data_IF_782021634181
#
_entry.id   IF_782021634181
#
_cell.length_a   1.000
_cell.length_b   1.000
_cell.length_c   1.000
_cell.angle_alpha   90.00
_cell.angle_beta   90.00
_cell.angle_gamma   90.00
#
_symmetry.space_group_name_H-M   'P 1'
#
loop_
_entity.id
_entity.type
_entity.pdbx_description
1 polymer ?
#
# COMPACT_ATOMS: atom_id res chain seq x y z
N UNK A 1 1.24 24.45 25.55
CA UNK A 1 2.04 23.81 26.34
C UNK A 1 1.69 21.97 26.77
N UNK A 2 0.44 21.68 26.77
CA UNK A 2 0.08 20.45 26.75
C UNK A 2 0.58 19.60 25.70
N UNK A 3 0.67 20.04 24.29
CA UNK A 3 1.12 19.40 23.38
C UNK A 3 2.66 19.25 23.57
N UNK A 4 3.43 20.10 23.80
CA UNK A 4 4.91 20.39 24.11
C UNK A 4 5.66 19.22 25.68
N UNK A 5 4.68 19.07 26.27
CA UNK A 5 4.52 18.08 27.62
C UNK A 5 4.15 16.60 26.91
N UNK A 6 3.41 16.67 26.15
CA UNK A 6 3.21 15.13 25.34
C UNK A 6 4.34 14.42 24.36
N UNK A 7 5.01 15.30 23.48
CA UNK A 7 6.11 15.40 23.08
C UNK A 7 7.49 14.57 23.72
N UNK A 8 7.64 15.86 24.77
CA UNK A 8 8.66 15.56 25.67
C UNK A 8 8.47 13.97 26.75
N UNK A 9 7.57 14.06 27.14
CA UNK A 9 7.07 12.31 27.69
C UNK A 9 7.20 11.49 26.45
N UNK A 10 6.75 11.37 25.41
CA UNK A 10 7.20 11.14 23.82
C UNK A 10 8.49 10.41 23.99
N UNK A 11 9.43 11.80 23.87
CA UNK A 11 11.29 11.02 23.76
C UNK A 11 11.36 10.95 25.35
N UNK A 12 10.95 10.94 26.18
CA UNK A 12 11.04 9.97 27.61
C UNK A 12 11.11 8.88 27.21
N UNK A 13 9.73 8.19 26.91
CA UNK A 13 9.38 6.64 26.39
C UNK A 13 10.83 6.46 25.47
N UNK A 14 9.99 6.75 24.49
CA UNK A 14 11.57 6.37 23.58
C UNK A 14 12.64 6.56 24.19
N UNK A 15 13.14 7.55 24.50
CA UNK A 15 14.51 6.90 24.97
C UNK A 15 14.54 5.81 26.15
N UNK A 16 13.64 6.03 27.07
CA UNK A 16 13.84 4.35 28.27
C UNK A 16 13.42 2.83 27.94
N UNK A 17 12.56 2.96 26.52
CA UNK A 17 12.08 2.11 26.10
C UNK A 17 12.97 0.99 25.13
N UNK A 18 12.79 2.03 24.05
CA UNK A 18 13.04 2.10 22.80
C UNK A 18 14.67 2.18 22.44
N UNK A 19 15.20 3.34 23.08
CA UNK A 19 16.35 3.74 22.58
C UNK A 19 16.15 4.65 21.36
N UNK A 20 17.97 4.26 20.35
CA UNK A 20 17.23 5.03 18.97
C UNK A 20 16.43 4.47 17.72
N UNK A 21 16.17 5.35 17.24
CA UNK A 21 15.03 5.13 16.46
C UNK A 21 16.07 4.59 15.05
N UNK A 22 15.65 3.92 14.62
CA UNK A 22 15.95 3.47 13.08
C UNK A 22 15.62 4.22 11.71
N UNK A 23 16.20 4.03 11.08
CA UNK A 23 16.13 5.04 10.08
C UNK A 23 14.77 4.69 9.14
N UNK A 24 14.32 3.31 9.27
CA UNK A 24 12.83 2.54 8.43
C UNK A 24 11.94 3.26 9.27
N UNK A 25 11.93 2.97 10.65
CA UNK A 25 11.36 2.85 11.74
C UNK A 25 10.45 4.94 11.59
N UNK A 26 11.85 5.46 11.42
CA UNK A 26 11.35 6.85 11.12
C UNK A 26 10.78 7.43 10.48
N UNK A 27 11.27 6.76 9.32
CA UNK A 27 10.24 6.77 7.78
C UNK A 27 8.77 6.59 8.23
N UNK A 28 8.68 5.22 8.42
CA UNK A 28 7.19 4.75 8.75
C UNK A 28 6.46 5.11 9.95
N UNK A 29 7.25 5.91 10.88
CA UNK A 29 6.51 6.58 11.87
C UNK A 29 5.86 8.18 11.05
N UNK A 30 6.95 8.55 10.46
CA UNK A 30 6.48 10.05 10.04
C UNK A 30 5.11 9.77 8.84
N UNK A 31 5.26 8.63 7.94
CA UNK A 31 4.41 8.58 6.83
C UNK A 31 2.48 8.13 7.47
N UNK A 32 3.08 7.45 8.75
CA UNK A 32 1.71 6.91 9.57
C UNK A 32 1.17 7.82 10.31
N UNK A 33 1.90 9.47 10.33
CA UNK A 33 1.60 10.04 11.51
C UNK A 33 0.91 11.51 10.71
N UNK A 34 1.70 11.55 9.59
CA UNK A 34 1.18 12.29 8.70
C UNK A 34 -0.45 12.09 8.25
N UNK A 35 -0.11 11.01 7.85
CA UNK A 35 -1.97 10.15 7.22
C UNK A 35 -2.84 9.73 8.08
N UNK A 36 -2.25 9.92 9.82
CA UNK A 36 -3.44 10.09 11.15
C UNK A 36 -3.85 10.93 10.85
N UNK A 37 -3.23 12.13 11.21
CA UNK A 37 -3.38 13.70 11.53
C UNK A 37 -4.51 14.16 9.99
N UNK A 38 -3.95 13.69 8.55
CA UNK A 38 -4.77 13.95 7.85
C UNK A 38 -6.36 13.63 8.12
N UNK A 39 -6.39 11.89 7.78
CA UNK A 39 -7.69 11.47 8.71
C UNK A 39 -8.40 11.87 9.15
N UNK A 40 -8.05 12.30 10.31
CA UNK A 40 -8.58 13.32 11.60
C UNK A 40 -8.83 14.50 11.29
N UNK A 41 -8.10 15.19 10.32
CA UNK A 41 -8.76 16.56 10.40
C UNK A 41 -10.31 16.91 9.07
N UNK A 42 -9.78 15.39 8.45
CA UNK A 42 -10.90 15.55 7.32
C UNK A 42 -12.27 15.09 8.13
N UNK A 43 -12.20 13.86 9.12
CA UNK A 43 -13.19 13.36 9.63
C UNK A 43 -13.92 14.76 10.50
N UNK A 44 -13.17 15.42 11.20
CA UNK A 44 -13.14 16.86 12.29
C UNK A 44 -14.61 17.40 11.30
N UNK A 45 -14.12 17.60 10.11
CA UNK A 45 -14.58 18.84 9.70
C UNK A 45 -15.87 18.12 8.85
N UNK A 46 -15.07 17.14 8.30
CA UNK A 46 -16.38 16.51 7.25
C UNK A 46 -17.39 15.78 7.50
N UNK A 47 -17.24 15.23 8.58
CA UNK A 47 -18.05 13.98 9.22
C UNK A 47 -18.39 14.45 10.75
N UNK A 48 -18.21 15.16 11.57
CA UNK A 48 -18.57 15.30 12.52
C UNK A 48 -18.98 17.19 12.68
N UNK A 49 -18.43 17.45 11.45
CA UNK A 49 -18.82 18.92 10.82
C UNK A 49 -18.87 19.99 12.52
N UNK A 50 -17.74 19.92 12.95
CA UNK A 50 -17.66 20.39 14.04
C UNK A 50 -17.55 22.07 13.97
N UNK A 51 -18.42 23.56 14.13
CA UNK A 51 -18.66 24.28 13.40
C UNK A 51 -17.77 24.96 14.61
N UNK A 52 -17.78 24.74 15.93
CA UNK A 52 -17.25 25.87 17.38
C UNK A 52 -15.89 25.14 17.25
N UNK A 53 -15.10 26.68 17.43
CA UNK A 53 -13.78 26.43 18.17
C UNK A 53 -13.48 25.74 18.94
N UNK A 54 -14.31 25.54 19.86
CA UNK A 54 -14.54 24.54 21.12
C UNK A 54 -14.52 23.53 21.31
N UNK A 55 -15.73 22.84 19.99
CA UNK A 55 -15.75 21.59 19.52
C UNK A 55 -14.50 20.85 18.84
N UNK A 56 -13.83 21.57 17.94
CA UNK A 56 -12.83 21.33 17.59
C UNK A 56 -11.55 21.33 18.36
N UNK A 57 -11.76 21.89 19.74
CA UNK A 57 -10.44 21.89 20.43
C UNK A 57 -10.56 21.01 21.16
N UNK A 58 -11.98 20.26 21.49
CA UNK A 58 -11.95 19.27 22.25
C UNK A 58 -12.08 18.33 21.25
N UNK A 59 -12.22 17.90 20.45
CA UNK A 59 -11.54 16.80 18.89
C UNK A 59 -10.48 16.63 19.15
N UNK A 60 -9.58 17.61 18.73
CA UNK A 60 -8.15 17.58 18.78
C UNK A 60 -7.30 17.30 20.24
N UNK A 61 -8.30 17.81 21.20
CA UNK A 61 -7.39 16.97 22.13
C UNK A 61 -7.44 15.06 22.38
N UNK A 62 -8.69 14.48 22.03
CA UNK A 62 -9.30 13.55 22.60
C UNK A 62 -8.04 12.41 20.93
N UNK A 63 -8.35 13.39 19.75
CA UNK A 63 -7.26 12.42 18.53
C UNK A 63 -5.95 12.93 19.01
N UNK A 64 -5.69 13.71 19.56
CA UNK A 64 -4.05 13.79 20.30
C UNK A 64 -3.23 13.01 21.41
N UNK A 65 -4.39 12.63 22.15
CA UNK A 65 -3.87 11.78 23.51
C UNK A 65 -3.97 10.08 22.39
N UNK A 66 -5.34 9.96 21.45
CA UNK A 66 -5.38 8.45 20.70
C UNK A 66 -3.99 8.40 19.89
N UNK A 67 -3.95 9.13 19.44
CA UNK A 67 -2.84 9.48 18.55
C UNK A 67 -1.85 8.84 18.89
N UNK A 68 -1.12 9.86 20.00
CA UNK A 68 0.08 9.26 20.77
C UNK A 68 0.34 7.65 21.06
N UNK A 69 -0.72 7.47 21.56
CA UNK A 69 -1.22 5.58 21.79
C UNK A 69 -0.81 4.87 20.56
N UNK A 70 -1.37 5.36 19.45
CA UNK A 70 -1.50 4.55 18.27
C UNK A 70 -0.16 4.59 17.78
N UNK A 71 0.59 5.83 17.82
CA UNK A 71 1.98 5.60 17.08
C UNK A 71 3.04 5.26 17.55
N UNK A 72 2.58 4.88 18.94
CA UNK A 72 3.79 3.62 20.17
C UNK A 72 3.04 2.80 20.13
N UNK A 73 2.35 2.01 19.65
CA UNK A 73 1.57 0.85 19.49
C UNK A 73 2.40 0.38 17.85
N UNK A 74 2.11 0.87 17.11
CA UNK A 74 3.03 1.18 15.84
C UNK A 74 4.33 0.82 15.75
N UNK A 75 5.25 1.83 16.53
CA UNK A 75 6.14 1.40 16.99
C UNK A 75 6.53 -0.36 17.79
N UNK A 76 5.95 -0.09 18.44
CA UNK A 76 5.96 -1.47 19.27
C UNK A 76 5.63 -2.80 18.32
N UNK A 77 4.86 -2.70 17.12
CA UNK A 77 4.81 -3.43 16.05
C UNK A 77 6.06 -3.61 15.37
N UNK A 78 6.52 -2.74 14.98
CA UNK A 78 8.07 -2.54 14.05
C UNK A 78 8.99 -2.84 14.68
N UNK A 79 9.11 -2.95 15.83
CA UNK A 79 10.06 -3.42 16.72
C UNK A 79 9.76 -4.82 17.41
N UNK A 80 8.69 -5.11 17.43
CA UNK A 80 8.44 -6.57 17.53
C UNK A 80 8.92 -7.68 16.02
N UNK A 81 8.83 -6.97 14.97
CA UNK A 81 8.93 -8.04 13.71
C UNK A 81 10.40 -8.34 14.22
N UNK A 82 11.24 -6.91 14.04
CA UNK A 82 12.42 -6.75 14.47
C UNK A 82 13.41 -8.13 15.29
N UNK A 83 12.84 -7.66 16.21
CA UNK A 83 13.16 -8.87 17.76
C UNK A 83 13.04 -9.95 17.08
N UNK A 84 12.10 -10.36 16.27
CA UNK A 84 11.74 -11.82 16.01
C UNK A 84 12.52 -12.28 15.29
N UNK A 85 12.77 -11.90 14.41
CA UNK A 85 13.91 -12.02 12.98
C UNK A 85 15.54 -11.73 14.17
N UNK A 86 15.53 -11.12 15.11
CA UNK A 86 16.92 -10.97 15.17
C UNK A 86 17.07 -12.07 17.17
N UNK A 87 17.76 -13.25 16.79
CA UNK A 87 17.66 -14.08 17.86
C UNK A 87 18.59 -13.74 19.20
N UNK A 88 19.45 -12.79 18.69
CA UNK A 88 20.71 -12.41 20.26
C UNK A 88 20.27 -11.19 20.73
N UNK A 89 19.03 -10.91 20.96
CA UNK A 89 18.69 -9.94 21.76
C UNK A 89 18.39 -10.16 23.32
N UNK A 90 19.15 -9.45 24.03
CA UNK A 90 18.60 -9.48 25.65
C UNK A 90 17.78 -9.59 26.17
N UNK A 91 17.26 -10.25 26.81
CA UNK A 91 15.70 -9.94 27.70
C UNK A 91 15.25 -8.66 28.44
N UNK A 92 16.15 -8.06 28.92
CA UNK A 92 15.83 -6.83 29.16
C UNK A 92 14.91 -6.02 28.22
N UNK A 93 15.51 -5.57 26.66
CA UNK A 93 14.62 -5.43 25.71
C UNK A 93 13.34 -5.76 25.43
N UNK A 94 13.11 -7.17 25.64
CA UNK A 94 11.86 -7.86 25.85
C UNK A 94 10.68 -7.44 26.57
N UNK A 95 11.41 -7.65 27.53
CA UNK A 95 10.82 -6.59 28.91
C UNK A 95 10.28 -5.62 28.76
N UNK A 96 11.03 -4.57 28.31
CA UNK A 96 10.64 -3.20 28.53
C UNK A 96 9.36 -2.77 27.35
N UNK A 97 9.74 -3.96 26.20
CA UNK A 97 8.95 -3.64 25.52
C UNK A 97 7.58 -4.49 25.29
N UNK A 98 7.56 -5.39 26.31
CA UNK A 98 6.00 -6.17 26.88
C UNK A 98 5.33 -5.00 27.78
N UNK A 99 6.43 -4.50 28.91
CA UNK A 99 5.82 -3.54 29.60
C UNK A 99 5.40 -2.52 29.23
N UNK A 100 5.62 -1.43 27.78
CA UNK A 100 4.97 -0.77 27.45
C UNK A 100 3.56 -0.94 26.19
N UNK A 101 3.33 -1.90 26.10
CA UNK A 101 2.59 -2.53 25.17
C UNK A 101 1.32 -2.65 26.27
N UNK A 102 2.00 -3.51 27.45
CA UNK A 102 0.57 -3.50 28.65
C UNK A 102 0.02 -2.18 29.25
N UNK A 103 0.64 -0.59 28.75
CA UNK A 103 1.01 0.72 29.18
C UNK A 103 -0.11 1.38 28.17
N UNK A 104 -0.07 0.24 26.95
CA UNK A 104 -0.94 0.99 25.81
C UNK A 104 -2.40 0.55 25.83
N UNK A 105 -2.13 -0.93 26.44
CA UNK A 105 -3.25 -1.84 26.84
C UNK A 105 -4.46 -1.07 27.70
N UNK A 106 -3.28 -1.00 28.66
CA UNK A 106 -4.31 -0.37 30.01
C UNK A 106 -4.74 1.06 30.08
N UNK A 107 -3.97 2.08 29.20
CA UNK A 107 -4.56 3.22 29.10
C UNK A 107 -5.66 3.44 27.95
N UNK A 108 -5.96 2.07 27.06
CA UNK A 108 -6.66 2.28 26.34
C UNK A 108 -7.98 1.89 26.67
N UNK A 109 -7.97 1.19 27.75
CA UNK A 109 -9.08 0.60 28.68
C UNK A 109 -9.67 2.06 29.16
N UNK A 110 -8.82 2.74 30.55
CA UNK A 110 -8.85 3.93 30.84
C UNK A 110 -9.72 5.03 29.87
N UNK A 111 -9.39 4.98 28.45
CA UNK A 111 -9.75 5.88 27.92
C UNK A 111 -11.23 5.29 27.23
N UNK A 112 -11.43 4.24 27.19
CA UNK A 112 -12.83 3.52 26.70
C UNK A 112 -13.78 3.84 27.50
N UNK A 113 -13.30 3.57 29.28
CA UNK A 113 -14.46 3.52 30.11
C UNK A 113 -14.84 5.55 30.84
N UNK A 114 -13.66 6.28 30.07
CA UNK A 114 -13.99 7.65 30.04
C UNK A 114 -15.21 8.12 28.92
N UNK A 115 -14.53 7.41 27.74
CA UNK A 115 -15.64 7.45 26.35
C UNK A 115 -17.42 7.10 27.01
N UNK A 116 -16.66 6.08 27.35
CA UNK A 116 -18.36 5.82 27.71
C UNK A 116 -19.02 6.56 28.76
N UNK A 117 -18.19 7.07 29.74
CA UNK A 117 -19.03 8.33 30.74
C UNK A 117 -19.47 9.49 30.37
N UNK A 118 -18.52 9.99 29.19
CA UNK A 118 -18.83 11.07 28.42
C UNK A 118 -19.92 11.02 27.41
N UNK A 119 -20.04 9.51 26.91
CA UNK A 119 -21.22 9.53 25.59
C UNK A 119 -22.26 9.07 26.34
N UNK A 120 -22.68 8.70 27.46
CA UNK A 120 -23.95 8.54 28.20
C UNK A 120 -24.63 9.71 28.29
N UNK A 121 -23.52 11.05 28.18
CA UNK A 121 -24.39 12.15 28.82
C UNK A 121 -24.58 13.17 27.21
N UNK A 122 -24.01 12.72 26.34
CA UNK A 122 -24.00 13.43 25.11
C UNK A 122 -25.29 12.78 23.91
N UNK A 123 -24.88 11.44 23.38
CA UNK A 123 -25.41 10.77 22.56
C UNK A 123 -24.53 9.15 22.36
N UNK A 124 -25.14 8.51 21.96
CA UNK A 124 -24.80 7.19 21.64
C UNK A 124 -24.64 6.97 20.58
N UNK A 125 -24.37 7.99 19.32
CA UNK A 125 -23.35 7.97 18.46
C UNK A 125 -22.07 8.14 18.64
N UNK A 126 -21.91 9.11 19.60
CA UNK A 126 -20.03 9.58 20.01
C UNK A 126 -19.92 8.77 20.78
N UNK A 127 -20.79 8.17 21.38
CA UNK A 127 -20.25 7.00 22.55
C UNK A 127 -19.82 6.01 21.54
N UNK A 128 -19.99 5.34 20.79
CA UNK A 128 -20.03 4.45 20.13
C UNK A 128 -19.01 4.52 19.00
N UNK A 129 -19.16 5.90 18.74
CA UNK A 129 -17.63 6.23 17.91
C UNK A 129 -16.02 6.15 19.21
N UNK A 130 -16.38 6.78 20.33
CA UNK A 130 -15.26 7.41 20.64
C UNK A 130 -14.77 5.82 20.89
N UNK A 131 -15.72 4.94 21.51
CA UNK A 131 -15.41 3.57 22.40
C UNK A 131 -15.04 2.77 21.14
N UNK A 132 -15.45 2.72 19.52
CA UNK A 132 -15.01 1.79 19.00
C UNK A 132 -13.06 2.37 18.30
N UNK A 133 -12.69 3.50 18.70
CA UNK A 133 -11.48 4.08 18.65
C UNK A 133 -10.71 3.31 19.47
N UNK A 134 -11.38 3.39 20.62
CA UNK A 134 -10.53 2.72 21.82
C UNK A 134 -9.94 0.92 21.63
N UNK A 135 -11.71 0.55 21.78
CA UNK A 135 -11.56 -0.98 21.01
C UNK A 135 -10.79 -1.23 20.14
N UNK A 136 -10.38 -0.40 18.60
CA UNK A 136 -9.73 -0.81 18.11
C UNK A 136 -7.99 -0.83 18.38
N UNK A 137 -7.87 0.56 19.24
CA UNK A 137 -6.50 0.41 20.13
C UNK A 137 -5.82 -1.13 21.04
N UNK A 138 -7.18 -0.99 21.79
CA UNK A 138 -7.08 -2.08 22.67
C UNK A 138 -6.95 -3.38 21.93
N UNK A 139 -7.42 -3.95 20.33
CA UNK A 139 -7.58 -4.77 20.24
C UNK A 139 -5.89 -5.02 19.49
N UNK A 140 -5.57 -4.45 18.69
CA UNK A 140 -4.65 -4.01 18.22
C UNK A 140 -3.25 -4.40 19.67
N UNK A 141 -3.40 -3.68 20.67
CA UNK A 141 -2.35 -3.83 21.31
C UNK A 141 -2.30 -4.67 21.93
N UNK A 142 -3.28 -5.66 22.13
CA UNK A 142 -3.69 -6.97 22.81
C UNK A 142 -3.47 -8.56 21.72
N UNK A 143 -3.56 -8.13 20.35
CA UNK A 143 -3.10 -9.23 19.71
C UNK A 143 -1.44 -9.10 20.08
N UNK A 144 -0.60 -7.76 20.12
CA UNK A 144 0.54 -7.11 19.46
C UNK A 144 1.26 -8.14 20.92
N UNK A 145 0.32 -8.38 22.06
CA UNK A 145 0.59 -9.04 23.27
C UNK A 145 0.63 -10.04 23.39
N UNK A 146 -0.38 -10.49 22.90
CA UNK A 146 -0.78 -12.22 22.88
C UNK A 146 0.48 -13.08 22.09
N UNK A 147 0.60 -12.20 21.04
CA UNK A 147 1.87 -12.61 19.81
C UNK A 147 3.14 -12.84 20.59
N UNK A 148 4.09 -11.38 21.67
CA UNK A 148 4.69 -11.42 22.27
C UNK A 148 5.24 -12.61 23.46
N UNK A 149 3.75 -12.78 23.91
CA UNK A 149 3.91 -14.12 25.17
C UNK A 149 4.14 -15.00 24.69
N UNK A 150 3.68 -15.87 23.48
CA UNK A 150 3.21 -17.03 22.43
C UNK A 150 4.94 -16.97 22.19
N UNK A 151 5.85 -15.71 21.90
CA UNK A 151 7.17 -16.39 21.56
C UNK A 151 7.68 -16.48 22.64
N UNK A 152 7.40 -15.66 23.72
CA UNK A 152 8.60 -16.08 24.91
C UNK A 152 8.28 -17.25 25.68
N UNK A 153 7.24 -17.69 25.59
CA UNK A 153 6.42 -19.31 25.53
C UNK A 153 7.56 -19.89 24.68
N UNK A 154 7.40 -19.83 23.46
CA UNK A 154 8.46 -20.77 22.08
C UNK A 154 9.70 -20.89 22.60
N UNK A 155 10.54 -19.83 22.94
CA UNK A 155 11.55 -19.99 23.17
C UNK A 155 11.92 -20.71 24.54
N UNK A 156 11.01 -20.85 25.67
CA UNK A 156 11.47 -21.44 26.89
C UNK A 156 10.94 -23.11 26.65
N UNK A 157 9.60 -23.18 26.03
CA UNK A 157 9.71 -24.80 25.86
C UNK A 157 9.60 -25.68 24.88
N UNK A 158 10.78 -25.13 23.89
CA UNK A 158 10.86 -26.29 22.81
C UNK A 158 10.50 -27.10 21.90
N UNK A 159 8.65 -27.28 21.98
CA UNK A 159 7.71 -28.04 21.06
C UNK A 159 7.45 -27.10 20.17
N UNK A 160 7.97 -27.77 19.16
CA UNK A 160 7.42 -26.93 17.86
C UNK A 160 6.18 -27.23 17.01
N UNK A 161 5.93 -28.44 17.31
CA UNK A 161 4.83 -28.94 16.32
C UNK A 161 3.64 -28.27 16.79
N UNK A 162 3.08 -28.39 18.17
CA UNK A 162 1.89 -27.87 18.43
C UNK A 162 1.31 -26.23 18.47
N UNK A 163 2.97 -25.94 18.44
CA UNK A 163 2.78 -24.07 18.77
C UNK A 163 2.47 -23.64 17.42
N UNK A 164 3.32 -23.86 16.72
CA UNK A 164 3.34 -22.88 15.23
C UNK A 164 1.69 -22.77 14.67
N UNK A 165 0.99 -24.03 15.15
CA UNK A 165 -0.85 -24.18 14.57
C UNK A 165 -1.88 -23.00 15.74
N UNK A 166 -1.19 -22.83 17.04
CA UNK A 166 -1.55 -22.41 17.53
C UNK A 166 -1.72 -20.93 17.35
N UNK A 167 -0.04 -20.30 17.38
CA UNK A 167 0.09 -18.63 16.71
C UNK A 167 -0.14 -18.59 15.37
N UNK A 168 -0.68 -19.19 14.65
CA UNK A 168 -1.60 -19.30 13.23
C UNK A 168 -2.68 -18.69 13.39
N UNK A 169 -3.58 -19.50 14.36
CA UNK A 169 -5.13 -18.95 14.58
C UNK A 169 -5.42 -18.09 15.62
N UNK A 170 -4.64 -18.02 16.51
CA UNK A 170 -4.54 -16.26 17.07
C UNK A 170 -4.11 -15.36 16.04
N UNK A 171 -3.44 -15.33 15.04
CA UNK A 171 -2.88 -14.51 14.42
C UNK A 171 -4.23 -14.02 13.15
N UNK A 172 -4.99 -15.20 12.55
CA UNK A 172 -5.97 -15.41 11.75
C UNK A 172 -7.25 -14.55 12.51
N UNK A 173 -7.38 -14.90 13.78
CA UNK A 173 -8.81 -14.42 14.46
C UNK A 173 -8.47 -12.97 15.27
N UNK A 174 -7.54 -12.53 15.56
CA UNK A 174 -7.01 -11.34 16.01
C UNK A 174 -7.36 -10.08 15.06
N UNK A 175 -7.01 -10.82 13.61
CA UNK A 175 -6.77 -9.78 12.61
C UNK A 175 -8.33 -9.78 11.54
N UNK A 176 -8.72 -10.99 12.08
CA UNK A 176 -10.37 -11.36 11.71
C UNK A 176 -10.90 -10.16 12.60
N UNK A 177 -10.63 -9.97 13.76
CA UNK A 177 -11.59 -9.59 14.65
C UNK A 177 -11.28 -7.69 14.57
N UNK A 178 -10.21 -7.29 14.73
CA UNK A 178 -9.91 -6.03 14.18
C UNK A 178 -10.67 -5.57 13.29
N UNK A 179 -10.10 -6.12 11.93
CA UNK A 179 -11.00 -5.49 10.78
C UNK A 179 -12.55 -5.67 10.47
N UNK A 180 -13.35 -6.66 11.43
CA UNK A 180 -14.01 -6.71 11.32
C UNK A 180 -15.40 -5.43 12.31
N UNK A 181 -14.02 -4.89 13.53
CA UNK A 181 -14.43 -4.12 14.11
C UNK A 181 -14.48 -2.81 13.33
N UNK A 182 -13.37 -2.30 13.07
CA UNK A 182 -12.96 -1.64 11.72
C UNK A 182 -14.13 -1.47 10.69
N UNK A 183 -14.16 -2.17 9.81
CA UNK A 183 -15.49 -2.35 8.93
C UNK A 183 -16.73 -1.60 9.90
N UNK A 184 -17.39 -2.13 10.77
CA UNK A 184 -18.42 -1.84 11.60
C UNK A 184 -18.47 -0.16 11.57
N UNK A 185 -17.10 0.09 12.57
CA UNK A 185 -17.15 1.33 12.60
C UNK A 185 -17.00 2.21 11.39
N UNK A 186 -16.06 2.25 10.40
CA UNK A 186 -16.29 2.59 9.14
C UNK A 186 -18.23 2.76 8.84
N UNK A 187 -18.21 1.48 8.27
CA UNK A 187 -20.17 1.87 8.36
C UNK A 187 -21.10 2.66 8.73
N UNK A 188 -20.91 2.53 10.39
CA UNK A 188 -21.53 3.37 11.20
C UNK A 188 -21.29 4.45 10.68
N UNK A 189 -19.63 5.55 10.89
CA UNK A 189 -19.89 6.52 10.55
C UNK A 189 -20.39 7.07 9.02
N UNK A 190 -19.79 6.09 8.41
CA UNK A 190 -21.01 6.61 7.29
C UNK A 190 -22.75 6.71 6.83
N UNK A 191 -22.95 5.96 7.73
CA UNK A 191 -24.43 5.93 8.27
C UNK A 191 -25.44 7.33 8.75
N UNK A 192 -24.15 7.71 10.21
CA UNK A 192 -24.34 8.65 10.37
C UNK A 192 -23.77 9.67 9.90
N UNK A 193 -23.11 10.23 9.19
CA UNK A 193 -23.05 11.36 8.43
C UNK A 193 -24.19 11.98 7.58
N UNK A 194 -24.48 10.62 7.13
CA UNK A 194 -25.96 11.39 5.91
C UNK A 194 -25.95 12.26 4.50
N UNK A 195 -24.63 12.56 4.46
CA UNK A 195 -24.12 13.17 3.50
C UNK A 195 -23.16 12.45 2.68
N UNK A 196 -24.47 11.80 1.62
CA UNK A 196 -23.50 10.91 0.57
C UNK A 196 -23.07 11.59 -0.24
N UNK A 197 -22.57 12.54 -0.81
CA UNK A 197 -21.81 13.52 -1.44
C UNK A 197 -20.41 14.49 -0.84
N UNK A 198 -20.57 14.34 0.35
CA UNK A 198 -19.08 15.24 0.99
C UNK A 198 -17.84 14.35 0.13
N UNK A 199 -16.58 15.46 0.23
CA UNK A 199 -15.26 14.49 0.34
C UNK A 199 -14.92 13.79 1.24
N UNK A 200 -15.76 13.61 2.12
CA UNK A 200 -15.89 12.66 3.78
C UNK A 200 -15.97 11.14 3.10
N UNK A 201 -17.66 11.38 2.42
CA UNK A 201 -18.20 10.11 2.05
C UNK A 201 -17.01 9.61 0.97
N UNK A 202 -16.46 10.32 0.38
CA UNK A 202 -15.62 9.18 -0.50
C UNK A 202 -14.19 8.96 0.23
N UNK A 203 -13.51 9.43 0.72
CA UNK A 203 -12.60 8.83 1.70
C UNK A 203 -13.37 7.71 3.18
N UNK A 204 -14.26 7.58 3.32
CA UNK A 204 -14.76 6.69 4.16
C UNK A 204 -15.24 5.38 3.12
N UNK A 205 -15.60 5.67 1.65
CA UNK A 205 -15.95 4.62 0.94
C UNK A 205 -14.59 4.21 0.55
N UNK A 206 -13.07 5.20 0.16
CA UNK A 206 -11.98 4.05 -0.10
C UNK A 206 -11.67 3.59 1.16
N UNK A 207 -11.62 4.11 2.43
CA UNK A 207 -11.52 3.09 3.35
C UNK A 207 -12.38 1.88 3.87
N UNK A 208 -13.59 1.90 3.80
CA UNK A 208 -14.16 1.00 3.48
C UNK A 208 -13.86 -0.15 2.09
N UNK A 209 -13.33 0.20 1.31
CA UNK A 209 -12.95 -0.64 -0.32
C UNK A 209 -11.71 -0.96 0.32
N UNK A 210 -10.94 -0.96 0.41
CA UNK A 210 -9.38 -1.35 1.38
C UNK A 210 -9.34 -2.33 2.57
N UNK A 211 -10.36 -1.93 3.57
CA UNK A 211 -10.53 -2.83 4.94
C UNK A 211 -11.38 -3.96 4.15
N UNK A 212 -12.28 -4.01 3.41
CA UNK A 212 -12.78 -5.38 2.42
C UNK A 212 -11.89 -6.28 1.50
N UNK A 213 -11.04 -5.05 0.91
CA UNK A 213 -10.43 -6.25 -0.03
C UNK A 213 -8.92 -6.91 1.20
N UNK A 214 -8.63 -6.01 2.47
CA UNK A 214 -7.72 -6.95 2.88
C UNK A 214 -8.75 -8.10 3.52
N UNK A 215 -9.52 -8.08 4.46
CA UNK A 215 -10.40 -9.14 4.71
C UNK A 215 -10.55 -9.86 3.68
N UNK A 216 -11.08 -9.93 2.18
CA UNK A 216 -10.98 -10.82 1.46
C UNK A 216 -9.28 -11.62 1.11
N UNK A 217 -8.33 -10.97 1.37
CA UNK A 217 -6.86 -11.26 1.03
C UNK A 217 -6.62 -12.58 2.93
N UNK A 218 -7.14 -12.27 3.54
CA UNK A 218 -7.01 -12.82 4.92
C UNK A 218 -8.10 -14.41 4.84
N UNK A 219 -9.57 -14.14 4.29
CA UNK A 219 -9.94 -15.32 3.96
C UNK A 219 -9.48 -16.09 2.93
N UNK A 220 -8.99 -15.49 2.02
CA UNK A 220 -8.20 -16.22 0.62
C UNK A 220 -6.83 -17.04 1.20
N UNK A 221 -5.97 -16.58 2.11
CA UNK A 221 -4.72 -17.09 2.71
C UNK A 221 -5.38 -18.15 3.71
N UNK A 222 -6.19 -18.22 4.22
CA UNK A 222 -6.63 -19.12 4.90
C UNK A 222 -7.59 -19.87 4.39
N UNK A 223 -8.25 -19.81 3.39
CA UNK A 223 -8.19 -21.06 2.34
C UNK A 223 -7.31 -21.93 1.95
N UNK A 224 -6.42 -20.84 1.17
CA UNK A 224 -5.42 -21.93 0.67
C UNK A 224 -4.29 -22.57 2.24
N UNK A 225 -4.27 -21.66 3.23
CA UNK A 225 -3.69 -23.14 3.93
C UNK A 225 -4.03 -24.00 4.36
N UNK A 226 -5.74 -23.66 4.32
CA UNK A 226 -6.41 -24.71 4.78
C UNK A 226 -6.03 -25.92 3.34
N UNK A 227 -5.91 -25.50 2.49
CA UNK A 227 -5.80 -26.68 0.81
C UNK A 227 -4.46 -26.74 1.03
N UNK A 228 -3.22 -26.35 1.49
CA UNK A 228 -2.08 -27.11 1.89
C UNK A 228 -1.60 -27.81 2.18
N UNK A 229 -2.21 -27.46 4.20
CA UNK A 229 -2.72 -28.82 4.91
C UNK A 229 -3.05 -29.88 4.72
N UNK A 230 -4.51 -29.95 4.07
CA UNK A 230 -5.15 -31.40 3.71
C UNK A 230 -4.06 -31.90 3.00
N UNK A 231 -3.33 -31.02 1.82
CA UNK A 231 -2.65 -31.79 0.57
C UNK A 231 -1.34 -32.13 1.17
N UNK A 232 -0.65 -31.55 2.09
CA UNK A 232 0.82 -32.08 2.56
C UNK A 232 -0.24 -33.16 3.60
N UNK A 233 -1.23 -33.28 4.33
CA UNK A 233 -0.91 -34.72 4.99
C UNK A 233 -1.12 -35.95 4.47
N UNK A 234 -2.10 -35.58 3.31
CA UNK A 234 -2.83 -36.80 2.30
C UNK A 234 -1.69 -37.13 0.84
N UNK A 235 -0.76 -36.18 0.88
CA UNK A 235 0.64 -36.81 -0.61
C UNK A 235 1.63 -37.29 -0.29
N UNK A 236 2.32 -36.66 1.53
CA UNK A 236 3.53 -36.98 1.69
C UNK A 236 3.53 -38.03 2.89
N UNK A 237 3.55 -38.89 2.96
CA UNK A 237 4.16 -40.07 3.58
C UNK A 237 4.86 -39.33 4.80
N UNK A 238 4.83 -40.25 6.07
CA UNK A 238 5.86 -39.52 6.93
C UNK A 238 6.47 -40.36 6.61
N UNK A 239 8.12 -40.26 7.37
CA UNK A 239 9.24 -41.06 7.06
C UNK A 239 9.34 -42.23 7.97
N UNK A 240 9.41 -43.47 7.82
CA UNK A 240 10.13 -44.51 9.08
C UNK A 240 11.09 -44.27 9.59
N UNK A 241 11.35 -44.62 11.02
CA UNK A 241 11.79 -44.38 11.76
C UNK A 241 13.44 -44.68 11.29
N UNK A 242 13.76 -45.96 10.59
CA UNK A 242 14.57 -46.30 9.74
C UNK A 242 15.11 -45.27 8.99
N UNK A 243 14.40 -44.68 7.83
CA UNK A 243 14.97 -43.81 6.92
C UNK A 243 14.89 -42.44 7.19
N UNK A 244 14.40 -42.18 8.48
CA UNK A 244 15.22 -41.09 9.36
C UNK A 244 16.54 -40.77 10.17
N UNK A 245 16.74 -41.93 10.85
CA UNK A 245 18.01 -42.78 11.35
C UNK A 245 19.43 -42.36 10.05
N UNK A 246 19.19 -43.02 8.86
CA UNK A 246 19.70 -42.77 7.57
C UNK A 246 20.04 -41.79 6.90
N UNK A 247 19.30 -40.81 6.85
CA UNK A 247 19.04 -39.30 6.15
C UNK A 247 19.46 -37.84 6.78
N UNK A 248 18.97 -37.63 7.56
CA UNK A 248 19.26 -36.60 8.74
C UNK A 248 18.48 -36.53 9.78
N UNK A 249 19.75 -36.20 10.94
CA UNK A 249 18.85 -35.97 12.45
C UNK A 249 18.44 -34.46 12.14
N UNK A 250 18.91 -33.70 11.69
CA UNK A 250 18.21 -31.83 11.72
C UNK A 250 17.51 -31.79 10.22
N UNK A 251 16.46 -30.73 11.08
CA UNK A 251 15.56 -29.86 10.29
C UNK A 251 16.45 -28.74 9.38
N UNK A 252 16.71 -28.70 7.90
CA UNK A 252 17.19 -27.31 7.50
C UNK A 252 16.35 -26.11 7.35
N UNK A 253 15.03 -26.20 8.47
CA UNK A 253 14.56 -25.13 8.34
C UNK A 253 14.25 -24.44 10.27
N UNK A 254 14.20 -24.98 11.24
CA UNK A 254 14.76 -24.67 12.29
C UNK A 254 15.54 -24.85 13.06
N UNK A 255 16.45 -25.90 12.40
CA UNK A 255 18.02 -27.12 12.84
C UNK A 255 17.64 -27.28 14.06
N UNK A 256 16.57 -27.68 14.23
CA UNK A 256 16.30 -28.90 15.44
C UNK A 256 16.80 -30.08 14.90
N UNK A 257 16.57 -31.14 16.17
CA UNK A 257 16.66 -32.74 15.57
C UNK A 257 14.93 -33.20 15.39
N UNK A 258 14.78 -34.34 14.25
CA UNK A 258 13.49 -34.27 13.50
C UNK A 258 12.85 -35.78 14.44
N UNK A 259 12.08 -35.55 15.02
CA UNK A 259 11.24 -36.87 15.60
C UNK A 259 10.69 -37.52 15.19
N UNK A 260 9.75 -36.22 13.97
CA UNK A 260 8.61 -36.50 12.92
C UNK A 260 9.02 -35.89 12.01
N UNK A 261 9.40 -36.37 10.47
CA UNK A 261 9.56 -36.00 9.62
C UNK A 261 8.42 -36.39 7.77
N UNK A 262 8.31 -35.36 7.38
CA UNK A 262 7.61 -35.68 5.92
C UNK A 262 8.55 -35.79 4.91
N UNK A 263 8.25 -36.68 4.23
CA UNK A 263 9.47 -36.62 3.02
C UNK A 263 8.68 -36.65 1.46
N UNK A 264 9.30 -35.30 1.22
CA UNK A 264 9.11 -34.58 -0.58
C UNK A 264 8.99 -35.30 -1.34
N UNK A 265 8.55 -35.38 -2.57
CA UNK A 265 9.14 -36.14 -3.62
C UNK A 265 10.03 -35.76 -4.27
N UNK A 266 10.62 -34.71 -3.67
CA UNK A 266 12.25 -34.44 -3.99
C UNK A 266 13.16 -35.24 -3.67
N UNK A 267 12.70 -35.85 -1.98
CA UNK A 267 14.07 -36.93 -1.63
C UNK A 267 13.71 -36.25 -0.77
N UNK A 268 13.52 -34.69 0.23
CA UNK A 268 13.97 -34.12 1.23
C UNK A 268 13.26 -34.03 2.51
N UNK A 269 13.53 -33.82 3.83
CA UNK A 269 12.68 -34.46 5.08
C UNK A 269 12.70 -33.09 5.80
N UNK A 270 11.63 -32.63 6.48
CA UNK A 270 11.49 -31.67 7.21
C UNK A 270 9.96 -32.31 8.35
N UNK A 271 10.12 -31.29 9.31
CA UNK A 271 8.89 -31.56 10.04
C UNK A 271 7.60 -31.16 9.57
N UNK A 272 6.33 -31.53 9.99
CA UNK A 272 5.46 -31.22 9.49
C UNK A 272 4.69 -30.10 10.12
N UNK A 273 5.45 -29.52 10.73
CA UNK A 273 4.99 -27.73 11.16
C UNK A 273 5.71 -26.95 10.26
N UNK A 274 6.60 -27.15 10.24
CA UNK A 274 8.13 -26.11 9.44
C UNK A 274 7.96 -26.39 7.99
N UNK A 275 7.25 -27.31 7.42
CA UNK A 275 7.21 -27.59 5.89
C UNK A 275 5.64 -26.93 5.67
N UNK A 276 4.52 -26.97 6.76
CA UNK A 276 3.37 -26.28 6.53
C UNK A 276 3.53 -24.96 6.70
N UNK A 277 4.46 -24.13 7.12
CA UNK A 277 4.60 -22.91 7.24
C UNK A 277 6.12 -22.04 6.60
N UNK A 278 6.56 -23.17 5.70
CA UNK A 278 7.25 -22.76 4.62
C UNK A 278 6.19 -22.95 3.17
N UNK A 279 5.46 -23.71 3.03
CA UNK A 279 4.39 -23.72 2.24
C UNK A 279 3.06 -23.11 2.01
N UNK A 280 3.15 -21.95 3.05
CA UNK A 280 2.50 -21.01 3.01
C UNK A 280 3.03 -19.52 2.65
N UNK A 281 4.09 -19.78 2.39
CA UNK A 281 4.79 -18.91 1.74
C UNK A 281 5.03 -18.96 0.45
N UNK A 282 5.63 -19.86 0.25
CA UNK A 282 6.38 -20.43 -1.35
C UNK A 282 6.08 -22.10 -1.17
N UNK A 283 5.56 -21.83 -2.15
CA UNK A 283 4.95 -23.71 -2.99
C UNK A 283 5.93 -24.38 -3.35
N UNK A 284 7.47 -24.28 -2.87
CA UNK A 284 8.63 -24.44 -3.16
C UNK A 284 9.30 -25.73 -2.38
N UNK A 285 9.99 -26.28 -2.55
CA UNK A 285 10.87 -27.02 -1.39
C UNK A 285 12.02 -26.20 -1.15
N UNK A 286 12.17 -26.33 0.55
CA UNK A 286 13.32 -25.24 1.19
C UNK A 286 14.69 -25.42 0.67
N UNK A 287 14.80 -26.61 0.32
CA UNK A 287 16.29 -26.60 -0.43
C UNK A 287 17.17 -27.06 -1.74
N UNK A 288 15.82 -28.20 -2.22
CA UNK A 288 16.19 -27.75 -4.07
C UNK A 288 15.61 -26.77 -4.97
N UNK A 289 14.24 -25.73 -4.36
CA UNK A 289 13.59 -25.08 -4.68
C UNK A 289 12.91 -25.82 -5.60
N UNK A 290 12.22 -27.04 -5.88
CA UNK A 290 11.53 -27.38 -6.86
C UNK A 290 10.10 -27.15 -6.51
N UNK A 291 9.31 -26.64 -7.18
CA UNK A 291 7.65 -26.16 -6.78
C UNK A 291 6.92 -27.86 -7.10
N UNK A 292 5.89 -27.35 -6.06
CA UNK A 292 4.99 -28.71 -5.40
C UNK A 292 3.82 -28.32 -5.92
N UNK A 293 3.59 -27.56 -6.84
CA UNK A 293 2.45 -26.88 -7.03
C UNK A 293 1.40 -28.19 -7.79
N UNK A 294 2.43 -28.90 -8.87
CA UNK A 294 1.27 -29.80 -9.50
C UNK A 294 1.50 -31.19 -8.44
N UNK A 295 2.24 -31.06 -7.81
CA UNK A 295 1.99 -32.50 -6.75
C UNK A 295 1.14 -32.39 -5.79
N UNK A 296 0.81 -30.67 -5.83
CA UNK A 296 -0.38 -30.49 -4.52
C UNK A 296 -1.61 -30.40 -5.13
N UNK A 297 -1.19 -30.81 -6.70
CA UNK A 297 -2.80 -30.49 -7.46
C UNK A 297 -3.80 -28.72 -7.15
N UNK A 298 -2.57 -28.00 -7.16
CA UNK A 298 -3.13 -26.29 -6.58
C UNK A 298 -2.94 -25.81 -7.93
N UNK A 299 -3.86 -24.74 -8.38
CA UNK A 299 -3.66 -23.66 -9.80
C UNK A 299 -2.05 -23.05 -9.29
N UNK A 300 -1.63 -23.02 -10.79
CA UNK A 300 -0.21 -22.32 -10.57
C UNK A 300 -0.23 -21.06 -10.54
N UNK A 301 -1.48 -20.33 -10.57
CA UNK A 301 -0.89 -18.81 -10.13
C UNK A 301 -1.19 -18.40 -8.57
N UNK A 302 -1.80 -19.12 -7.41
CA UNK A 302 -2.57 -19.10 -6.62
C UNK A 302 -1.26 -18.31 -5.27
N UNK A 303 -0.07 -17.92 -5.19
CA UNK A 303 0.97 -17.35 -4.83
C UNK A 303 2.03 -16.32 -5.26
N UNK A 304 2.28 -16.23 -6.39
CA UNK A 304 2.75 -15.45 -6.82
C UNK A 304 1.93 -13.80 -6.93
N UNK A 305 0.70 -13.97 -6.61
CA UNK A 305 0.21 -12.38 -6.76
C UNK A 305 0.33 -11.05 -5.59
N UNK A 306 0.72 -12.29 -4.64
CA UNK A 306 0.52 -11.53 -3.07
C UNK A 306 1.70 -11.19 -2.27
N UNK A 307 2.95 -11.79 -2.87
CA UNK A 307 4.53 -11.50 -2.37
C UNK A 307 5.27 -10.53 -2.60
N UNK A 308 4.94 -9.81 -3.84
CA UNK A 308 5.37 -8.20 -4.38
C UNK A 308 4.63 -6.92 -4.22
N UNK A 309 3.71 -7.03 -2.97
CA UNK A 309 3.42 -5.71 -2.30
C UNK A 309 3.97 -4.92 -1.27
N UNK A 310 5.01 -5.64 -0.54
CA UNK A 310 6.21 -5.02 0.29
C UNK A 310 7.67 -4.81 -0.50
N UNK A 311 7.82 -5.12 -1.48
CA UNK A 311 9.46 -4.46 -2.79
C UNK A 311 9.03 -3.41 -3.32
N UNK A 312 9.48 -2.41 -3.24
CA UNK A 312 9.56 -1.62 -4.23
C UNK A 312 9.60 -2.40 -6.32
N UNK A 313 9.18 -2.57 -6.90
CA UNK A 313 9.46 -2.46 -8.30
C UNK A 313 10.56 -1.19 -8.69
N UNK A 314 12.03 -1.95 -9.02
CA UNK A 314 13.09 -1.12 -9.41
C UNK A 314 12.66 -1.43 -10.69
N UNK A 315 11.67 -0.05 -11.07
CA UNK A 315 11.90 0.33 -12.81
C UNK A 315 13.44 0.68 -13.28
N UNK A 316 13.69 -0.32 -13.19
CA UNK A 316 14.52 0.20 -14.34
C UNK A 316 14.15 -0.04 -15.90
N UNK A 317 13.86 1.47 -16.24
CA UNK A 317 13.38 1.88 -17.54
C UNK A 317 14.46 0.74 -18.75
N UNK A 318 13.93 -0.06 -19.13
CA UNK A 318 14.18 -1.13 -20.22
C UNK A 318 13.95 -0.16 -21.33
N UNK A 319 14.93 0.83 -22.02
CA UNK A 319 15.28 1.55 -23.19
C UNK A 319 15.46 1.19 -24.23
N UNK A 320 14.36 0.59 -25.36
CA UNK A 320 14.43 0.32 -26.46
C UNK A 320 12.68 0.20 -26.91
N UNK A 321 12.10 1.40 -27.33
CA UNK A 321 11.64 1.44 -28.99
C UNK A 321 11.16 3.05 -29.21
N UNK A 322 11.90 3.09 -30.18
CA UNK A 322 11.42 4.25 -30.96
C UNK A 322 10.96 3.87 -32.61
N UNK A 323 9.55 4.61 -32.10
CA UNK A 323 8.71 5.00 -33.00
C UNK A 323 7.67 5.97 -32.91
N UNK A 324 8.15 7.27 -33.15
CA UNK A 324 7.21 8.25 -34.06
C UNK A 324 6.23 9.04 -32.74
N UNK A 325 6.73 9.70 -32.38
CA UNK A 325 5.91 11.27 -32.36
C UNK A 325 4.67 11.65 -31.70
N UNK A 326 4.84 10.82 -30.52
CA UNK A 326 3.79 11.11 -29.25
C UNK A 326 3.77 11.04 -28.13
N UNK A 327 4.52 12.35 -27.34
CA UNK A 327 4.39 12.75 -26.06
C UNK A 327 3.44 12.96 -25.51
N UNK A 328 2.77 11.76 -24.89
CA UNK A 328 1.98 11.61 -24.34
C UNK A 328 2.49 12.05 -22.90
N UNK A 329 2.63 13.14 -21.42
CA UNK A 329 2.91 13.37 -20.49
C UNK A 329 1.78 12.58 -19.41
N UNK A 330 2.12 11.54 -19.03
CA UNK A 330 1.46 10.49 -17.97
C UNK A 330 1.98 11.13 -16.65
N UNK A 331 1.63 11.70 -15.93
CA UNK A 331 1.62 12.07 -14.48
C UNK A 331 0.67 11.03 -13.84
N UNK A 332 1.75 9.96 -13.17
CA UNK A 332 1.72 9.17 -12.34
C UNK A 332 1.38 9.75 -11.12
N UNK A 333 0.25 9.67 -10.41
CA UNK A 333 0.26 9.81 -8.93
C UNK A 333 -0.06 8.72 -7.84
N UNK A 334 1.16 8.15 -7.15
CA UNK A 334 1.27 7.09 -6.57
C UNK A 334 0.50 7.43 -5.28
N UNK A 335 -1.61 7.22 -4.89
CA UNK A 335 -1.59 7.76 -4.19
C UNK A 335 -1.43 7.15 -2.89
N UNK A 336 -0.80 5.88 -3.03
CA UNK A 336 -0.11 4.98 -2.03
C UNK A 336 0.90 5.53 -0.79
N UNK A 337 1.56 6.82 -1.51
CA UNK A 337 2.37 7.26 -0.87
C UNK A 337 2.27 8.46 -0.08
N UNK A 338 0.64 8.90 -0.43
CA UNK A 338 -0.15 10.04 -0.05
C UNK A 338 -0.56 9.67 1.55
N UNK A 339 -1.46 8.17 1.22
CA UNK A 339 -2.08 7.59 2.37
C UNK A 339 -1.98 5.72 1.82
N UNK A 340 -1.94 4.88 2.35
CA UNK A 340 -2.15 3.70 2.52
C UNK A 340 -3.62 2.86 1.81
N UNK A 341 -4.37 3.97 2.03
CA UNK A 341 -6.61 3.75 1.35
C UNK A 341 -6.36 4.78 0.18
N UNK A 342 -5.67 5.85 -0.08
CA UNK A 342 -5.59 6.43 -0.78
C UNK A 342 -5.25 5.69 -2.58
N UNK A 343 -6.20 5.49 -3.70
CA UNK A 343 -5.92 5.48 -4.90
C UNK A 343 -4.75 5.80 -5.47
N UNK A 344 -3.81 5.33 -6.57
CA UNK A 344 -3.17 5.80 -7.21
C UNK A 344 -3.83 6.33 -8.70
N UNK A 345 -3.90 7.25 -9.61
CA UNK A 345 -4.54 7.74 -10.08
C UNK A 345 -3.64 8.39 -11.18
N UNK A 346 -3.63 7.68 -13.03
CA UNK A 346 -2.81 8.72 -14.14
C UNK A 346 -3.59 9.64 -14.67
N UNK A 347 -2.97 10.97 -15.12
CA UNK A 347 -3.68 12.31 -15.67
C UNK A 347 -2.98 12.14 -16.76
N UNK A 348 -3.39 11.89 -17.98
CA UNK A 348 -3.14 11.98 -19.33
C UNK A 348 -3.33 13.19 -19.88
N UNK A 349 -2.57 14.08 -19.83
CA UNK A 349 -2.47 15.75 -20.11
C UNK A 349 -2.30 15.88 -21.87
N UNK A 350 -4.02 15.58 -22.36
CA UNK A 350 -3.45 16.02 -24.02
C UNK A 350 -3.29 17.64 -24.28
N UNK A 351 -2.35 18.20 -24.29
CA UNK A 351 -1.71 19.80 -25.09
C UNK A 351 -3.06 19.88 -26.56
N UNK A 352 -3.42 20.64 -26.28
CA UNK A 352 -4.43 21.33 -27.55
C UNK A 352 -3.65 21.44 -29.28
N UNK A 353 -3.83 20.53 -29.72
CA UNK A 353 -2.96 20.15 -31.34
C UNK A 353 -3.15 21.54 -32.31
N UNK A 354 -4.17 22.30 -31.78
CA UNK A 354 -4.76 23.62 -32.69
C UNK A 354 -3.81 24.91 -32.95
N UNK A 355 -3.33 25.04 -32.21
CA UNK A 355 -2.46 26.11 -32.03
C UNK A 355 -1.05 25.55 -32.67
N UNK A 356 -0.30 24.87 -32.23
CA UNK A 356 0.57 24.11 -32.63
C UNK A 356 0.68 23.69 -34.10
N UNK A 357 0.38 23.29 -34.64
CA UNK A 357 0.22 22.94 -36.28
C UNK A 357 0.07 24.50 -36.83
N UNK A 358 -0.62 25.11 -36.89
CA UNK A 358 -1.13 26.39 -37.39
C UNK A 358 1.06 27.33 -37.63
N UNK A 359 0.88 27.20 -36.19
CA UNK A 359 2.26 28.26 -36.39
C UNK A 359 3.33 26.99 -37.10
N UNK A 360 3.43 26.14 -36.94
CA UNK A 360 4.39 25.30 -37.57
C UNK A 360 4.51 25.43 -39.16
N UNK A 361 3.12 25.14 -39.82
CA UNK A 361 3.17 25.58 -41.19
C UNK A 361 2.93 26.86 -41.45
N UNK A 362 2.96 27.62 -40.71
CA UNK A 362 3.54 29.53 -40.91
C UNK A 362 5.12 28.98 -41.30
N UNK A 363 5.55 28.65 -40.51
CA UNK A 363 7.18 28.59 -40.23
C UNK A 363 7.80 27.93 -41.68
N UNK A 364 6.92 26.76 -42.19
CA UNK A 364 7.36 26.12 -43.76
C UNK A 364 7.05 27.10 -44.50
N UNK A 365 6.04 27.59 -44.81
CA UNK A 365 5.47 28.66 -45.74
C UNK A 365 6.69 29.86 -45.72
N UNK A 366 7.04 30.13 -45.05
CA UNK A 366 7.61 31.32 -44.95
C UNK A 366 9.07 31.13 -45.26
N UNK A 367 9.60 29.51 -44.68
CA UNK A 367 10.75 29.31 -45.67
C UNK A 367 11.10 29.08 -46.89
N UNK A 368 9.57 28.73 -47.55
CA UNK A 368 9.42 28.22 -48.32
C UNK A 368 9.22 29.76 -49.30
N UNK A 369 8.61 31.13 -49.21
CA UNK A 369 8.68 31.78 -49.83
C UNK A 369 9.94 32.87 -50.06
N UNK A 370 10.87 32.59 -49.13
CA UNK A 370 12.41 32.99 -48.53
C UNK A 370 12.94 32.17 -50.05
N UNK A 371 12.73 31.04 -50.41
CA UNK A 371 13.37 30.38 -51.20
C UNK A 371 13.05 30.50 -52.52
N UNK A 372 11.49 30.65 -53.16
CA UNK A 372 10.85 30.65 -53.97
C UNK A 372 10.05 32.20 -54.12
N UNK A 373 10.83 33.37 -54.34
CA UNK A 373 9.82 34.74 -54.19
C UNK A 373 8.91 34.76 -55.51
N UNK A 374 9.24 33.87 -56.07
CA UNK A 374 7.88 33.89 -57.65
C UNK A 374 6.88 33.52 -57.68
N UNK A 375 6.40 33.07 -56.80
CA UNK A 375 5.12 32.00 -56.18
C UNK A 375 4.81 32.28 -55.26
N UNK A 376 3.22 32.65 -55.22
CA UNK A 376 2.02 33.02 -54.05
C UNK A 376 2.24 32.50 -52.73
N UNK A 377 2.12 33.03 -52.01
CA UNK A 377 1.83 32.47 -50.52
C UNK A 377 0.68 31.43 -50.50
N UNK A 378 -0.54 31.65 -51.34
CA UNK A 378 -1.65 30.88 -51.03
C UNK A 378 -1.35 29.38 -51.89
N UNK A 379 -0.70 29.68 -53.05
CA UNK A 379 0.01 28.27 -53.95
C UNK A 379 0.64 27.27 -52.77
N UNK A 380 1.76 28.21 -52.32
CA UNK A 380 2.51 27.28 -51.19
C UNK A 380 1.69 26.75 -49.77
N UNK A 381 0.60 27.43 -49.09
CA UNK A 381 -0.35 26.91 -48.25
C UNK A 381 -1.06 25.38 -48.84
N UNK A 382 -2.11 25.99 -50.11
CA UNK A 382 -2.38 25.23 -50.69
C UNK A 382 -1.81 23.49 -50.90
N UNK A 383 -0.70 23.94 -51.97
CA UNK A 383 0.05 22.14 -51.74
C UNK A 383 0.38 21.73 -50.46
N UNK A 384 0.86 22.99 -49.72
CA UNK A 384 1.72 21.72 -47.91
C UNK A 384 0.99 21.45 -47.49
N UNK A 385 -0.55 21.73 -47.22
CA UNK A 385 -1.83 20.92 -46.80
C UNK A 385 -2.16 20.02 -47.62
N UNK A 386 -1.73 19.58 -48.72
CA UNK A 386 -2.06 18.54 -49.37
C UNK A 386 -0.83 17.08 -49.23
N UNK A 387 0.45 17.80 -49.15
CA UNK A 387 1.78 16.85 -49.16
C UNK A 387 2.15 16.77 -48.01
N UNK A 388 2.04 17.80 -47.01
CA UNK A 388 2.41 17.40 -45.46
C UNK A 388 3.62 17.68 -45.47
N UNK A 389 4.70 18.27 -46.17
CA UNK A 389 6.12 18.02 -45.99
C UNK A 389 6.39 19.23 -46.95
N UNK A 390 7.70 20.46 -46.56
CA UNK A 390 8.05 21.32 -46.69
C UNK A 390 9.09 21.03 -48.12
N UNK A 391 9.75 19.99 -47.97
CA UNK A 391 10.43 19.38 -49.05
C UNK A 391 10.20 18.97 -50.36
N UNK A 392 8.71 18.53 -50.79
CA UNK A 392 7.88 17.86 -51.70
C UNK A 392 7.63 18.54 -52.18
N UNK A 393 6.54 19.99 -51.29
CA UNK A 393 6.55 21.34 -52.48
C UNK A 393 7.49 21.91 -52.83
N UNK A 394 9.23 21.96 -52.19
CA UNK A 394 10.04 22.77 -53.08
C UNK A 394 10.60 22.08 -54.08
N UNK A 395 10.22 20.43 -54.71
CA UNK A 395 9.99 19.77 -55.53
C UNK A 395 8.88 20.27 -55.87
N UNK A 396 7.68 20.44 -55.76
CA UNK A 396 6.56 20.44 -56.85
C UNK A 396 6.92 21.54 -57.26
N UNK A 397 7.68 22.94 -56.58
CA UNK A 397 7.64 24.27 -57.63
C UNK A 397 9.00 23.98 -58.29
N UNK A 398 9.86 23.16 -58.08
CA UNK A 398 11.14 22.99 -59.50
C UNK A 398 10.50 22.37 -60.67
N UNK A 399 9.57 21.22 -60.58
CA UNK A 399 9.38 20.56 -61.67
C UNK A 399 8.42 21.24 -62.34
N UNK A 400 7.85 22.77 -62.10
CA UNK A 400 6.93 23.32 -62.38
C UNK A 400 5.56 23.47 -62.22
N UNK A 401 5.18 22.20 -61.76
CA UNK A 401 3.62 21.97 -61.30
C UNK A 401 2.91 23.18 -60.54
N UNK A 402 3.59 24.19 -59.79
CA UNK A 402 3.06 25.68 -59.07
C UNK A 402 2.84 26.41 -60.20
N UNK A 403 2.05 26.80 -60.62
CA UNK A 403 2.14 27.98 -61.66
C UNK A 403 2.20 29.60 -61.19
N UNK A 404 3.44 30.57 -61.67
CA UNK A 404 3.62 31.61 -60.91
C UNK A 404 2.62 33.03 -61.42
N UNK A 405 1.28 33.90 -60.43
CA UNK A 405 0.51 34.29 -61.10
C UNK A 405 1.67 35.75 -61.01
N UNK A 406 1.87 36.48 -62.40
CA UNK A 406 2.83 37.36 -63.20
C UNK A 406 1.97 38.50 -62.28
N UNK A 407 2.23 39.41 -61.44
CA UNK A 407 1.81 40.58 -60.88
C UNK A 407 1.48 41.25 -62.05
N UNK A 408 -0.08 41.93 -62.25
CA UNK A 408 -0.18 42.96 -63.37
C UNK A 408 -0.38 44.69 -62.67
N UNK A 409 0.80 44.85 -63.40
CA UNK A 409 1.06 46.78 -62.86
C UNK A 409 -0.43 47.48 -63.08
N UNK A 410 -0.08 48.19 -62.66
CA UNK A 410 -1.45 49.79 -62.50
C UNK A 410 -1.66 50.07 -64.02
N UNK A 411 -2.96 50.32 -63.29
CA UNK A 411 -3.40 51.93 -63.79
C UNK A 411 -4.44 52.20 -62.92
N UNK A 412 -4.96 53.62 -62.63
CA UNK A 412 -5.99 53.84 -61.59
C UNK A 412 -7.16 53.96 -61.97
N UNK A 413 -8.56 54.63 -61.14
CA UNK A 413 -9.52 55.52 -61.05
C UNK A 413 -10.70 55.86 -61.85
N UNK A 414 -11.56 55.49 -62.06
CA UNK A 414 -12.68 56.17 -62.23
C UNK A 414 -14.02 55.56 -61.69
N UNK A 415 -14.83 56.14 -60.46
CA UNK A 415 -15.66 57.31 -60.44
C UNK A 415 -16.66 56.80 -61.13
N UNK A 416 -17.48 56.34 -60.47
CA UNK A 416 -19.25 57.40 -60.50
C UNK A 416 -20.37 55.72 -59.73
N UNK A 417 -21.08 56.62 -58.84
CA UNK A 417 -22.49 56.25 -58.92
C UNK A 417 -22.81 54.94 -58.45
#
# INVERSE_FOLDING_TARGET
MAYCCLFLFGKVIQKLVLGDLRVSEEQHLQDKFWNYIFYKVIFVFGVVNAQSISEVLCWAAWFSMLGFWHIFGQLCKDRYKYLTSSPFTPRSKHVKLMVLICVICLSSTVMGVWAVSYGYQESVNIMLFMLAECILLGLKSLHLLTRYMFQILEIQTGNFDKKSKVAYYIDLISECLVLTVDLCYHVHMLVWSNVFLSMASLVLYWNIRSIVSEFKKCLKMHRLYQKVIKSVSTRFPLATQDELNEVADHCAICWDSMETARKLPCGHFFHHSCLCSWLQQDVSCPTCRRSLTKDMGLPPNLLNEEVHTDELPDVTMDRNESVNGFRNFFFFLDGRQIANWFPSFSIEVFHGRLEQDQNEMNRQVEQLLRLFPHISREAIVSDLQQTGSADVTADNILEGNLTPMLQSIQSPSSEEN
#
